data_IF_867551967315
#
_entry.id   IF_867551967315
#
_cell.length_a   1.000
_cell.length_b   1.000
_cell.length_c   1.000
_cell.angle_alpha   90.00
_cell.angle_beta   90.00
_cell.angle_gamma   90.00
#
_symmetry.space_group_name_H-M   'P 1'
#
loop_
_entity.id
_entity.type
_entity.pdbx_description
1 polymer ?
#
# COMPACT_ATOMS: atom_id res chain seq x y z
N UNK A 1 12.07 -9.87 0.72
CA UNK A 1 12.16 -10.48 1.86
C UNK A 1 10.75 -11.99 2.03
N UNK A 2 11.01 -12.83 2.88
CA UNK A 2 9.87 -13.96 2.70
C UNK A 2 9.09 -14.11 3.84
N UNK A 3 7.42 -13.87 4.32
CA UNK A 3 7.00 -13.73 5.24
C UNK A 3 6.60 -15.02 5.48
N UNK A 4 6.50 -15.61 6.96
CA UNK A 4 6.12 -17.16 7.23
C UNK A 4 4.48 -17.52 6.74
N UNK A 5 4.58 -18.52 6.35
CA UNK A 5 2.47 -18.75 5.95
C UNK A 5 1.42 -18.56 7.40
N UNK A 6 2.88 -18.58 8.50
CA UNK A 6 2.01 -18.76 9.51
C UNK A 6 1.23 -17.04 9.96
N UNK A 7 2.08 -16.04 9.49
CA UNK A 7 1.44 -14.81 9.83
C UNK A 7 0.01 -13.99 9.18
N UNK A 8 -0.76 -14.13 10.17
CA UNK A 8 -2.41 -13.85 9.82
C UNK A 8 -2.13 -12.00 10.23
N UNK A 9 -1.24 -11.68 10.20
CA UNK A 9 -1.49 -10.22 10.46
C UNK A 9 -0.11 -8.83 10.43
N UNK A 10 -0.20 -8.00 9.81
CA UNK A 10 1.14 -7.18 9.76
C UNK A 10 0.52 -5.90 10.54
N UNK A 11 1.10 -6.05 11.69
CA UNK A 11 1.31 -5.16 12.51
C UNK A 11 1.12 -3.64 12.70
N UNK A 12 0.95 -2.53 13.19
CA UNK A 12 0.86 -0.94 13.23
C UNK A 12 2.71 -0.72 12.97
N UNK A 13 3.05 -0.02 11.74
CA UNK A 13 4.36 0.31 11.49
C UNK A 13 5.33 -0.74 11.02
N UNK A 14 4.67 -1.97 11.29
CA UNK A 14 5.53 -3.35 10.88
C UNK A 14 7.06 -3.15 9.92
N UNK A 15 6.60 -2.60 9.24
CA UNK A 15 7.70 -2.05 7.93
C UNK A 15 8.06 -0.51 7.71
N UNK A 16 7.59 0.29 8.91
CA UNK A 16 7.87 1.89 8.54
C UNK A 16 9.22 1.89 8.28
N UNK A 17 9.19 2.73 7.10
CA UNK A 17 10.09 3.76 6.46
C UNK A 17 11.40 2.44 6.10
N UNK A 18 11.33 1.41 5.60
CA UNK A 18 11.86 0.47 5.31
C UNK A 18 12.27 0.76 4.13
N UNK A 19 12.96 2.32 3.70
CA UNK A 19 13.86 2.77 2.26
C UNK A 19 14.28 1.71 1.60
N UNK A 20 15.10 0.70 1.87
CA UNK A 20 15.73 -0.52 0.69
C UNK A 20 14.78 -1.28 0.55
N UNK A 21 13.30 -1.52 0.78
CA UNK A 21 12.79 -2.83 0.58
C UNK A 21 11.90 -2.43 -0.93
N UNK A 22 12.47 -3.13 -1.47
CA UNK A 22 12.09 -3.30 -3.10
C UNK A 22 10.86 -4.13 -3.11
N UNK A 23 10.75 -4.99 -3.03
CA UNK A 23 9.64 -5.98 -3.38
C UNK A 23 9.03 -7.13 -1.93
N UNK A 24 7.64 -7.43 -2.15
CA UNK A 24 7.24 -7.79 -0.83
C UNK A 24 5.64 -9.26 -1.48
N UNK A 25 6.30 -10.07 -0.88
CA UNK A 25 4.59 -11.34 -1.46
C UNK A 25 4.37 -11.42 0.01
N UNK A 26 3.31 -11.00 0.23
CA UNK A 26 2.18 -11.54 1.39
C UNK A 26 1.94 -13.16 1.34
N UNK A 27 1.82 -13.41 2.54
CA UNK A 27 1.32 -15.27 2.12
C UNK A 27 -0.14 -15.34 2.06
N UNK A 28 -1.01 -16.48 1.47
CA UNK A 28 -2.59 -16.10 1.84
C UNK A 28 -3.17 -16.63 3.42
N UNK A 29 -2.37 -16.29 4.48
CA UNK A 29 -2.67 -16.77 5.65
C UNK A 29 -2.85 -15.13 6.39
N UNK A 30 -2.34 -13.71 5.53
CA UNK A 30 -2.65 -12.52 6.04
C UNK A 30 -3.94 -12.20 5.86
N UNK A 31 -4.25 -11.56 6.04
CA UNK A 31 -6.07 -10.78 6.34
C UNK A 31 -6.05 -9.65 7.38
N UNK A 32 -5.44 -9.27 7.79
CA UNK A 32 -4.93 -7.32 7.85
C UNK A 32 -3.63 -7.20 8.05
N UNK A 33 -3.45 -5.37 7.76
CA UNK A 33 -2.62 -5.00 7.48
C UNK A 33 -3.04 -3.84 8.30
N UNK A 34 -1.54 -3.34 9.25
CA UNK A 34 -2.25 -2.43 10.43
C UNK A 34 -1.94 -1.23 9.93
N UNK A 35 -2.10 -0.21 10.42
CA UNK A 35 -2.14 1.85 9.94
C UNK A 35 -0.68 1.79 9.78
N UNK A 36 -0.19 2.38 8.63
CA UNK A 36 1.01 2.83 8.40
C UNK A 36 2.05 1.70 8.27
N UNK A 37 1.65 0.50 8.45
CA UNK A 37 2.62 -0.80 7.93
C UNK A 37 3.89 -0.98 7.00
N UNK A 38 3.57 -0.16 5.65
CA UNK A 38 4.43 -0.24 4.45
C UNK A 38 4.76 1.34 4.65
N UNK A 39 4.83 1.85 5.22
CA UNK A 39 4.76 3.61 5.39
C UNK A 39 6.31 4.22 5.32
N UNK A 40 6.36 5.53 4.43
CA UNK A 40 7.91 5.00 3.96
C UNK A 40 8.79 4.39 3.12
N UNK A 41 8.28 3.14 2.53
CA UNK A 41 9.26 2.45 1.75
C UNK A 41 8.79 2.70 0.56
N UNK A 42 9.94 4.04 0.51
CA UNK A 42 10.41 4.54 -1.04
C UNK A 42 10.55 3.55 -2.39
N UNK A 43 11.49 2.83 -1.90
CA UNK A 43 11.89 1.72 -2.80
C UNK A 43 11.04 1.09 -3.11
N UNK A 44 9.71 0.72 -2.96
CA UNK A 44 8.68 -0.72 -2.92
C UNK A 44 8.50 -0.21 -4.10
N UNK A 45 8.83 -1.44 -5.46
CA UNK A 45 8.11 -0.96 -6.58
C UNK A 45 7.10 -2.09 -6.72
N UNK A 46 6.82 -3.13 -6.02
CA UNK A 46 5.94 -4.48 -6.49
C UNK A 46 5.66 -4.74 -4.94
N UNK A 47 4.07 -5.04 -4.62
CA UNK A 47 3.48 -5.97 -3.75
C UNK A 47 2.87 -6.90 -4.46
N UNK A 48 2.16 -7.78 -3.77
CA UNK A 48 1.71 -9.20 -3.88
C UNK A 48 0.29 -9.21 -2.55
N UNK A 49 -0.57 -8.18 -2.85
CA UNK A 49 -1.27 -8.56 -1.59
C UNK A 49 -2.63 -9.97 -2.09
N UNK A 50 -2.71 -11.01 -1.27
CA UNK A 50 -3.60 -12.15 -1.13
C UNK A 50 -5.28 -11.91 -1.22
N UNK A 51 -5.88 -12.55 -1.84
CA UNK A 51 -7.35 -11.79 -1.53
C UNK A 51 -8.13 -12.06 -0.55
N UNK A 52 -7.71 -13.17 0.85
CA UNK A 52 -7.48 -12.99 1.80
C UNK A 52 -6.80 -11.87 3.02
N UNK A 53 -6.89 -10.76 2.09
CA UNK A 53 -5.98 -9.07 2.63
C UNK A 53 -8.06 -8.77 2.81
N UNK A 54 -8.56 -8.78 4.42
CA UNK A 54 -9.95 -7.92 3.71
C UNK A 54 -9.79 -6.06 4.84
N UNK A 55 -8.40 -6.09 5.38
CA UNK A 55 -8.46 -4.80 6.02
C UNK A 55 -7.16 -4.43 5.94
N UNK A 56 -6.81 -3.25 5.72
CA UNK A 56 -5.81 -1.93 5.43
C UNK A 56 -5.84 -1.03 5.82
N UNK A 57 -5.33 -0.79 7.10
CA UNK A 57 -5.33 0.65 7.94
C UNK A 57 -4.81 1.26 7.21
N UNK A 58 -5.15 2.78 7.71
CA UNK A 58 -4.92 4.38 7.27
C UNK A 58 -3.00 4.21 6.86
N UNK A 59 -2.86 4.85 5.87
CA UNK A 59 -1.52 5.23 5.67
C UNK A 59 -0.88 4.22 5.56
N UNK A 60 -1.13 2.87 5.51
CA UNK A 60 -0.28 1.45 5.49
C UNK A 60 0.46 1.69 4.08
N UNK A 61 0.04 2.53 2.94
CA UNK A 61 1.13 2.91 1.87
C UNK A 61 1.87 3.89 2.06
N UNK A 62 1.62 4.95 2.47
CA UNK A 62 1.63 6.13 2.49
C UNK A 62 3.47 6.54 2.22
N UNK A 63 4.05 7.57 1.47
CA UNK A 63 5.08 7.33 1.18
C UNK A 63 5.59 6.37 0.00
N UNK A 64 5.06 5.49 0.06
CA UNK A 64 5.59 4.17 -1.20
C UNK A 64 5.41 4.88 -2.35
N UNK A 65 6.66 5.47 -2.59
CA UNK A 65 6.60 6.72 -4.57
C UNK A 65 7.08 5.72 -5.30
N UNK A 66 7.75 4.17 -5.07
CA UNK A 66 8.10 3.23 -6.13
C UNK A 66 6.78 2.20 -6.57
N UNK A 67 5.64 2.67 -5.76
CA UNK A 67 4.38 2.05 -6.04
C UNK A 67 3.72 2.38 -6.94
N UNK A 68 3.73 3.94 -7.03
CA UNK A 68 3.25 4.64 -7.61
C UNK A 68 2.85 4.83 -9.49
N UNK A 69 2.09 4.53 -10.15
CA UNK A 69 1.53 4.88 -11.24
C UNK A 69 2.39 6.07 -12.09
N UNK A 70 2.21 6.04 -13.53
CA UNK A 70 2.97 7.28 -13.75
C UNK A 70 1.93 8.49 -13.61
N UNK A 71 1.08 8.56 -12.72
CA UNK A 71 0.43 9.69 -12.61
C UNK A 71 0.11 10.07 -11.31
N UNK A 72 1.09 9.04 -10.50
CA UNK A 72 1.20 9.47 -8.93
C UNK A 72 0.40 8.68 -7.93
N UNK A 73 -0.32 7.76 -8.39
CA UNK A 73 -1.83 6.74 -8.04
C UNK A 73 -1.04 5.77 -7.26
N UNK A 74 -0.99 5.55 -5.99
CA UNK A 74 -1.29 4.32 -5.57
C UNK A 74 -2.24 3.32 -5.32
N UNK A 75 -2.51 2.55 -6.27
CA UNK A 75 -3.54 1.90 -7.01
C UNK A 75 -3.43 0.18 -6.02
N UNK A 76 -3.95 -0.17 -5.38
CA UNK A 76 -3.97 -1.69 -4.94
C UNK A 76 -5.33 -2.22 -5.04
N UNK A 77 -5.45 -3.35 -5.83
CA UNK A 77 -6.72 -3.47 -6.08
C UNK A 77 -7.74 -2.58 -7.04
N UNK A 78 -8.98 -2.44 -6.09
CA UNK A 78 -9.57 -1.04 -6.72
C UNK A 78 -9.44 -0.12 -6.00
N UNK A 79 -8.38 -0.21 -4.62
CA UNK A 79 -8.86 0.64 -3.41
C UNK A 79 -7.34 1.70 -3.92
N UNK A 80 -7.76 3.11 -4.39
CA UNK A 80 -6.58 4.21 -4.46
C UNK A 80 -6.37 4.46 -2.61
N UNK A 81 -4.52 4.45 -2.68
CA UNK A 81 -4.71 4.35 -0.90
C UNK A 81 -3.72 5.57 -1.14
N UNK A 82 -3.09 5.92 -1.73
CA UNK A 82 -2.00 7.14 -1.87
C UNK A 82 -2.16 7.82 -3.40
N UNK A 83 -1.67 9.51 -2.74
CA UNK A 83 -1.68 10.06 -4.25
C UNK A 83 -0.25 10.80 -3.73
N UNK A 84 0.92 10.58 -4.08
CA UNK A 84 2.38 10.96 -4.74
C UNK A 84 2.71 12.32 -5.46
N UNK A 85 1.14 12.67 -6.50
CA UNK A 85 1.56 13.54 -7.10
C UNK A 85 1.19 15.09 -6.55
N UNK A 86 1.26 16.24 -7.87
CA UNK A 86 1.44 17.69 -7.53
C UNK A 86 0.47 17.70 -8.14
N UNK A 87 -0.30 17.48 -8.93
CA UNK A 87 -1.11 17.77 -10.13
C UNK A 87 -2.45 18.52 -9.41
N UNK A 88 -3.17 19.52 -10.23
CA UNK A 88 -4.00 20.63 -9.68
C UNK A 88 -5.53 19.83 -10.18
N UNK A 89 -5.71 18.72 -10.93
CA UNK A 89 -6.44 17.97 -10.97
C UNK A 89 -6.37 16.14 -11.33
N UNK A 90 -6.97 15.66 -10.94
CA UNK A 90 -6.49 14.29 -10.82
C UNK A 90 -7.70 12.91 -11.30
N UNK A 91 -7.63 12.52 -12.26
CA UNK A 91 -8.58 11.19 -13.40
C UNK A 91 -8.04 10.05 -12.20
N UNK A 92 -9.17 9.70 -11.89
CA UNK A 92 -9.50 8.33 -11.54
C UNK A 92 -9.76 7.29 -12.01
N UNK A 93 -8.81 5.99 -12.11
CA UNK A 93 -8.90 5.13 -13.11
C UNK A 93 -9.86 4.42 -13.17
N UNK A 94 -11.10 3.79 -14.17
CA UNK A 94 -12.47 3.51 -13.87
C UNK A 94 -12.28 2.21 -12.95
N UNK A 95 -10.88 1.31 -12.66
CA UNK A 95 -11.24 0.29 -11.99
C UNK A 95 -11.33 0.41 -10.30
N UNK A 96 -11.00 1.28 -10.32
CA UNK A 96 -10.87 1.79 -8.84
C UNK A 96 -12.41 2.68 -8.52
N UNK A 97 -12.73 1.11 -7.49
CA UNK A 97 -14.11 1.39 -6.71
C UNK A 97 -14.22 1.83 -4.98
N UNK A 98 -12.76 2.15 -4.90
CA UNK A 98 -12.74 2.69 -3.48
C UNK A 98 -11.71 3.92 -3.20
N UNK A 99 -11.99 4.62 -2.32
CA UNK A 99 -10.97 5.45 -1.98
C UNK A 99 -10.84 5.50 -0.44
N UNK A 100 -9.02 5.66 -0.08
CA UNK A 100 -8.87 5.58 1.10
C UNK A 100 -8.60 6.81 1.47
N UNK A 101 -9.36 6.97 3.19
CA UNK A 101 -9.73 8.34 4.02
C UNK A 101 -8.53 8.89 4.08
N UNK A 102 -7.41 8.70 3.74
CA UNK A 102 -6.07 9.02 3.20
C UNK A 102 -5.20 9.20 2.15
N UNK A 103 -6.14 9.16 0.83
CA UNK A 103 -5.39 9.00 -0.37
C UNK A 103 -4.98 10.47 -0.82
N UNK A 104 -5.30 11.47 -0.45
CA UNK A 104 -5.14 13.03 -1.47
C UNK A 104 -4.68 13.49 0.25
N UNK A 105 -4.38 12.99 1.02
CA UNK A 105 -3.32 13.43 2.08
C UNK A 105 -2.32 14.68 1.63
N UNK A 106 -1.94 15.90 2.29
CA UNK A 106 -1.10 16.40 1.29
C UNK A 106 -0.40 17.04 2.40
#
# INVERSE_FOLDING_TARGET
>A
MVIPDTVTTIGYRAFYDCGNLTSITLPDSVKSIGNGAFSGCSSLTSITLPESVTSIGDWAFWGCNGLADQNGLVIIRSLLYYYGGNATSIEIPDGVTSIGGSAFSG
#
